data_IF_394732382474
#
_entry.id   IF_394732382474
#
_cell.length_a   1.000
_cell.length_b   1.000
_cell.length_c   1.000
_cell.angle_alpha   90.00
_cell.angle_beta   90.00
_cell.angle_gamma   90.00
#
_symmetry.space_group_name_H-M   'P 1'
#
loop_
_entity.id
_entity.type
_entity.pdbx_description
1 polymer ?
#
# COMPACT_ATOMS: atom_id res chain seq x y z
N UNK A 1 24.46 -25.46 -3.04
CA UNK A 1 25.19 -24.36 -2.99
C UNK A 1 25.31 -23.54 -1.30
N UNK A 2 25.76 -24.47 -0.57
CA UNK A 2 25.87 -24.05 0.61
C UNK A 2 24.96 -24.03 1.32
N UNK A 3 23.71 -23.83 1.50
CA UNK A 3 22.66 -24.09 2.40
C UNK A 3 21.45 -25.02 2.32
N UNK A 4 22.52 -25.72 3.62
CA UNK A 4 21.12 -27.50 3.37
C UNK A 4 20.01 -27.59 3.95
N UNK A 5 19.67 -26.33 4.85
CA UNK A 5 18.24 -26.67 5.09
C UNK A 5 17.05 -25.44 4.28
N UNK A 6 16.31 -25.95 3.92
CA UNK A 6 15.03 -24.91 3.43
C UNK A 6 15.07 -23.85 3.35
N UNK A 7 14.57 -22.93 2.64
CA UNK A 7 13.92 -21.92 2.86
C UNK A 7 12.56 -22.22 3.48
N UNK A 8 11.99 -20.92 4.35
CA UNK A 8 10.76 -21.08 4.26
C UNK A 8 9.94 -19.95 3.33
N UNK A 9 8.96 -20.62 2.13
CA UNK A 9 8.04 -20.40 1.21
C UNK A 9 6.64 -21.07 1.80
N UNK A 10 6.20 -19.49 1.96
CA UNK A 10 4.56 -19.59 2.52
C UNK A 10 3.61 -18.75 1.12
N UNK A 11 3.97 -19.38 0.35
CA UNK A 11 3.03 -18.33 -1.16
C UNK A 11 3.70 -18.36 -2.23
N UNK A 12 3.27 -19.05 -3.15
CA UNK A 12 3.73 -19.10 -4.56
C UNK A 12 2.40 -18.42 -5.81
N UNK A 13 2.65 -17.61 -6.66
CA UNK A 13 2.44 -16.86 -7.47
C UNK A 13 2.31 -17.66 -8.76
N UNK A 14 1.28 -18.07 -9.18
CA UNK A 14 1.22 -19.40 -10.43
C UNK A 14 1.39 -18.25 -11.95
N UNK A 15 2.53 -17.61 -12.42
CA UNK A 15 2.37 -16.57 -13.40
C UNK A 15 2.36 -15.01 -12.63
N UNK A 16 2.25 -14.25 -14.03
CA UNK A 16 2.35 -12.87 -13.59
C UNK A 16 1.48 -12.06 -14.70
N UNK A 17 0.61 -11.07 -14.58
CA UNK A 17 -0.39 -10.67 -15.55
C UNK A 17 -1.00 -11.67 -16.72
N UNK A 18 -1.09 -12.86 -16.69
CA UNK A 18 -1.51 -14.12 -17.28
C UNK A 18 -2.31 -14.49 -17.73
N UNK A 19 -3.79 -13.80 -17.00
CA UNK A 19 -4.71 -13.99 -16.96
C UNK A 19 -5.11 -13.94 -18.14
N UNK A 20 -5.36 -12.71 -18.91
CA UNK A 20 -5.32 -12.43 -20.02
C UNK A 20 -5.58 -13.08 -21.18
N UNK A 21 -4.37 -14.32 -20.88
CA UNK A 21 -4.30 -15.87 -21.84
C UNK A 21 -4.96 -16.30 -22.23
N UNK A 22 -5.36 -17.06 -22.93
CA UNK A 22 -6.39 -18.22 -22.61
C UNK A 22 -5.83 -19.66 -22.40
N UNK A 23 -4.92 -19.74 -22.17
CA UNK A 23 -3.79 -21.26 -21.79
C UNK A 23 -3.77 -20.93 -20.24
N UNK A 24 -3.72 -19.49 -19.89
CA UNK A 24 -3.39 -19.43 -18.40
C UNK A 24 -4.53 -20.50 -17.63
N UNK A 25 -5.47 -20.22 -17.81
CA UNK A 25 -6.34 -21.41 -16.82
C UNK A 25 -6.10 -22.86 -17.02
N UNK A 26 -5.54 -23.56 -18.23
CA UNK A 26 -5.21 -25.01 -18.19
C UNK A 26 -3.80 -25.35 -17.43
N UNK A 27 -2.86 -24.63 -17.80
CA UNK A 27 -1.69 -24.34 -16.90
C UNK A 27 -1.72 -24.33 -15.43
N UNK A 28 -2.46 -23.41 -15.38
CA UNK A 28 -2.53 -22.87 -13.61
C UNK A 28 -2.94 -24.07 -13.05
N UNK A 29 -4.31 -24.89 -13.51
CA UNK A 29 -5.01 -26.21 -12.48
C UNK A 29 -3.44 -27.14 -12.34
N UNK A 30 -2.89 -27.73 -13.59
CA UNK A 30 -1.64 -28.35 -13.85
C UNK A 30 -0.52 -28.21 -12.61
N UNK A 31 0.15 -26.92 -12.26
CA UNK A 31 0.59 -26.38 -11.41
C UNK A 31 0.49 -26.42 -9.93
N UNK A 32 -1.43 -25.96 -9.92
CA UNK A 32 -1.67 -25.72 -8.46
C UNK A 32 -2.12 -27.45 -7.96
N UNK A 33 -2.30 -28.26 -9.13
CA UNK A 33 -2.59 -29.29 -8.45
C UNK A 33 -0.73 -30.10 -7.83
N UNK A 34 -0.52 -29.78 -8.98
CA UNK A 34 1.74 -30.65 -8.42
C UNK A 34 1.86 -30.03 -7.05
N UNK A 35 1.56 -28.69 -6.99
CA UNK A 35 2.53 -27.87 -5.60
C UNK A 35 1.47 -28.60 -4.52
N UNK A 36 0.17 -28.39 -4.98
CA UNK A 36 -0.63 -28.61 -3.33
C UNK A 36 -0.59 -30.14 -3.26
N UNK A 37 -0.26 -31.12 -3.57
CA UNK A 37 0.02 -32.37 -3.42
C UNK A 37 1.49 -32.91 -2.75
N UNK A 38 2.33 -31.72 -3.42
CA UNK A 38 3.52 -31.82 -2.66
C UNK A 38 3.86 -31.06 -1.50
N UNK A 39 2.96 -30.02 -1.73
CA UNK A 39 3.01 -28.51 -0.31
C UNK A 39 1.90 -28.42 -0.23
N UNK A 40 0.82 -28.69 0.73
CA UNK A 40 -0.01 -28.18 0.81
C UNK A 40 -0.65 -26.87 2.04
N UNK A 41 0.63 -26.75 2.84
CA UNK A 41 0.59 -25.79 3.42
C UNK A 41 1.14 -24.16 2.43
N UNK A 42 1.48 -24.40 1.39
CA UNK A 42 1.69 -23.40 0.49
C UNK A 42 0.90 -22.69 -0.18
N UNK A 43 0.22 -21.50 0.49
CA UNK A 43 -0.60 -20.83 -0.52
C UNK A 43 -0.32 -20.31 -1.96
N UNK A 44 -1.30 -20.33 -2.41
CA UNK A 44 -1.20 -20.27 -3.86
C UNK A 44 -2.15 -18.83 -4.32
N UNK A 45 -1.20 -18.00 -5.14
CA UNK A 45 -1.82 -16.83 -5.80
C UNK A 45 -2.28 -16.77 -7.10
N UNK A 46 -3.87 -16.54 -7.90
CA UNK A 46 -3.54 -16.41 -8.72
C UNK A 46 -3.52 -15.21 -9.59
N UNK A 47 -3.30 -15.31 -10.68
CA UNK A 47 -3.51 -13.85 -11.78
C UNK A 47 -4.09 -13.02 -11.99
N UNK A 48 -5.89 -14.15 -11.80
CA UNK A 48 -7.16 -13.88 -12.00
C UNK A 48 -7.60 -13.19 -11.54
N UNK A 49 -7.92 -11.66 -11.53
CA UNK A 49 -8.90 -10.86 -10.22
C UNK A 49 -9.92 -11.17 -10.17
N UNK A 50 -9.91 -11.40 -8.75
CA UNK A 50 -11.20 -12.49 -8.26
C UNK A 50 -12.63 -11.23 -7.56
N UNK A 51 -12.01 -9.87 -7.56
CA UNK A 51 -12.70 -9.10 -7.19
C UNK A 51 -14.23 -8.57 -7.44
N UNK A 52 -14.54 -8.58 -8.60
CA UNK A 52 -15.87 -8.63 -9.32
C UNK A 52 -16.59 -9.85 -10.08
N UNK A 53 -15.66 -10.67 -10.46
CA UNK A 53 -16.05 -12.01 -10.91
C UNK A 53 -15.53 -13.09 -10.15
N UNK A 54 -16.25 -14.00 -9.35
CA UNK A 54 -15.84 -14.97 -9.09
C UNK A 54 -15.14 -16.38 -9.58
N UNK A 55 -14.00 -16.13 -8.92
CA UNK A 55 -12.72 -17.13 -9.55
C UNK A 55 -13.51 -18.80 -10.13
N UNK A 56 -13.11 -19.33 -11.46
CA UNK A 56 -13.76 -20.62 -11.61
C UNK A 56 -12.95 -21.65 -11.12
N UNK A 57 -11.50 -21.02 -10.63
CA UNK A 57 -10.32 -22.18 -10.64
C UNK A 57 -10.16 -21.94 -8.69
N UNK A 58 -9.60 -22.76 -8.10
CA UNK A 58 -9.18 -22.75 -6.69
C UNK A 58 -7.78 -22.04 -6.52
N UNK A 59 -8.01 -21.05 -5.15
CA UNK A 59 -6.57 -20.65 -5.41
C UNK A 59 -6.98 -19.95 -3.82
N UNK A 60 -5.92 -19.66 -2.83
CA UNK A 60 -5.56 -19.02 -1.87
C UNK A 60 -6.37 -17.55 -1.45
N UNK A 61 -5.22 -16.80 -2.38
CA UNK A 61 -5.21 -15.57 -2.91
C UNK A 61 -5.34 -15.18 -4.24
N UNK A 62 -5.78 -13.89 -4.50
CA UNK A 62 -5.32 -13.76 -6.09
C UNK A 62 -4.71 -11.95 -5.78
N UNK A 63 -3.76 -12.14 -7.39
CA UNK A 63 -3.24 -10.59 -7.59
C UNK A 63 -3.88 -9.82 -7.86
N UNK A 64 -3.87 -8.18 -7.57
CA UNK A 64 -4.51 -6.75 -8.18
C UNK A 64 -3.35 -5.61 -8.47
N UNK A 65 -3.56 -5.63 -9.64
CA UNK A 65 -2.14 -4.44 -10.09
C UNK A 65 -3.38 -3.31 -10.05
N UNK A 66 -2.72 -1.90 -9.83
CA UNK A 66 -3.19 -0.63 -10.31
C UNK A 66 -1.78 0.00 -10.72
N UNK A 67 -1.82 0.58 -11.80
CA UNK A 67 -1.11 1.69 -12.16
C UNK A 67 -2.16 2.55 -12.98
N UNK A 68 -2.52 3.83 -12.25
CA UNK A 68 -3.59 4.96 -12.51
C UNK A 68 -2.87 6.52 -12.36
N UNK A 69 -3.53 7.28 -12.77
CA UNK A 69 -3.61 8.60 -12.00
C UNK A 69 -3.43 9.24 -10.80
N UNK A 70 -3.30 10.27 -10.35
CA UNK A 70 -3.45 10.52 -8.87
C UNK A 70 -5.07 10.47 -8.37
N UNK A 71 -5.93 11.23 -9.16
CA UNK A 71 -7.08 11.36 -8.86
C UNK A 71 -8.06 10.04 -9.30
N UNK A 72 -7.53 9.07 -10.10
CA UNK A 72 -7.89 7.99 -9.67
C UNK A 72 -7.59 7.04 -8.68
N UNK A 73 -7.19 6.82 -8.58
CA UNK A 73 -6.59 5.77 -7.32
C UNK A 73 -6.63 6.25 -5.56
N UNK A 74 -6.91 7.90 -6.22
CA UNK A 74 -7.39 8.50 -4.79
C UNK A 74 -9.22 8.32 -4.64
N UNK A 75 -9.73 8.31 -6.07
CA UNK A 75 -11.21 8.32 -5.88
C UNK A 75 -11.89 6.60 -5.57
N UNK A 76 -10.28 5.89 -5.70
CA UNK A 76 -10.56 4.19 -5.73
C UNK A 76 -10.44 3.62 -4.01
N UNK A 77 -10.47 4.87 -3.15
CA UNK A 77 -10.16 4.33 -1.93
C UNK A 77 -10.85 3.49 -1.13
N UNK A 78 -12.01 3.47 -1.76
CA UNK A 78 -12.99 2.69 -1.34
C UNK A 78 -13.20 1.06 -2.34
N UNK A 79 -12.54 1.15 -3.25
CA UNK A 79 -12.43 0.15 -4.16
C UNK A 79 -12.38 -1.29 -3.14
N UNK A 80 -12.45 -1.71 -2.31
CA UNK A 80 -12.82 -2.93 -1.48
C UNK A 80 -14.01 -3.33 -0.41
N UNK A 81 -14.56 -2.25 -0.44
CA UNK A 81 -15.34 -2.08 0.91
C UNK A 81 -16.87 -3.01 0.03
N UNK A 82 -16.98 -3.47 -1.08
CA UNK A 82 -18.35 -3.91 -1.46
C UNK A 82 -17.07 -5.50 -2.17
N UNK A 83 -16.07 -5.84 -1.90
CA UNK A 83 -15.63 -7.09 -2.82
C UNK A 83 -16.28 -8.06 -1.46
N UNK A 84 -16.45 -9.32 -2.26
CA UNK A 84 -16.98 -10.36 -1.14
C UNK A 84 -16.29 -10.67 -0.09
N UNK A 85 -16.37 -11.02 0.62
CA UNK A 85 -15.87 -11.78 2.09
C UNK A 85 -15.68 -13.26 2.03
N UNK A 86 -16.05 -13.90 0.76
CA UNK A 86 -16.19 -15.27 0.61
C UNK A 86 -15.27 -15.22 -0.39
N UNK A 87 -14.24 -16.22 -0.28
CA UNK A 87 -13.21 -16.75 -1.76
C UNK A 87 -11.85 -16.75 -1.11
N UNK A 88 -11.18 -16.62 -2.33
CA UNK A 88 -9.47 -15.82 -2.00
C UNK A 88 -9.26 -14.64 -1.68
N UNK A 89 -8.36 -14.50 -0.61
CA UNK A 89 -7.76 -13.24 -0.52
C UNK A 89 -7.52 -12.49 -1.51
N UNK A 90 -6.89 -11.10 -1.10
CA UNK A 90 -6.61 -9.81 -1.85
C UNK A 90 -5.10 -9.93 -1.74
N UNK A 91 -4.07 -10.28 -2.57
CA UNK A 91 -2.85 -9.55 -2.94
C UNK A 91 -2.81 -8.45 -3.30
N UNK A 92 -2.40 -7.03 -3.22
CA UNK A 92 -1.99 -5.81 -3.96
C UNK A 92 -1.04 -5.78 -4.31
N UNK A 93 -0.47 -6.64 -5.51
CA UNK A 93 1.34 -7.08 -5.35
C UNK A 93 1.97 -6.37 -6.26
N UNK A 94 0.87 -4.80 -6.93
CA UNK A 94 1.28 -4.15 -7.31
C UNK A 94 0.71 -2.94 -7.25
N UNK A 95 0.73 -1.46 -6.81
CA UNK A 95 0.11 -0.18 -7.19
C UNK A 95 1.33 0.66 -7.32
N UNK A 96 1.06 1.93 -7.93
CA UNK A 96 1.55 2.45 -7.78
C UNK A 96 0.56 3.98 -8.73
N UNK A 97 0.76 5.25 -8.54
CA UNK A 97 0.58 6.40 -9.40
C UNK A 97 1.39 6.80 -10.32
N UNK A 98 0.51 6.63 -11.58
CA UNK A 98 1.22 7.03 -13.00
C UNK A 98 0.75 7.62 -13.61
N UNK A 99 1.50 8.73 -13.60
CA UNK A 99 0.87 10.02 -14.51
C UNK A 99 1.49 10.04 -16.08
N UNK A 100 0.34 10.57 -16.85
CA UNK A 100 0.32 10.61 -18.21
C UNK A 100 1.22 11.59 -18.96
N UNK A 101 1.91 12.85 -18.05
CA UNK A 101 2.39 13.28 -18.79
C UNK A 101 4.35 13.75 -17.64
N UNK A 102 5.09 13.66 -18.19
CA UNK A 102 6.60 14.20 -17.46
C UNK A 102 6.65 15.56 -16.93
N UNK A 103 6.11 15.97 -16.16
CA UNK A 103 6.45 17.41 -15.97
C UNK A 103 7.14 17.06 -14.50
N UNK A 104 8.14 17.46 -14.00
CA UNK A 104 9.12 17.70 -12.84
C UNK A 104 8.77 16.64 -11.71
N UNK A 105 7.90 15.83 -11.88
CA UNK A 105 7.68 15.00 -10.90
C UNK A 105 7.60 13.26 -11.20
N UNK A 106 8.09 12.73 -12.30
CA UNK A 106 8.51 11.74 -12.95
C UNK A 106 8.89 10.78 -12.17
N UNK A 107 10.10 11.12 -11.29
CA UNK A 107 10.37 9.95 -10.41
C UNK A 107 9.47 9.87 -8.83
N UNK A 108 8.31 10.33 -9.38
CA UNK A 108 7.46 10.35 -8.09
C UNK A 108 6.94 11.75 -7.09
N UNK A 109 5.89 12.20 -7.09
CA UNK A 109 6.12 13.32 -6.17
C UNK A 109 4.72 13.54 -5.11
N UNK A 110 4.63 14.47 -4.35
CA UNK A 110 3.54 14.30 -3.33
C UNK A 110 2.58 14.26 -3.79
N UNK A 111 1.95 14.50 -4.79
CA UNK A 111 -0.12 14.37 -4.93
C UNK A 111 0.25 12.55 -5.04
N UNK A 112 1.09 12.38 -5.74
CA UNK A 112 1.07 10.63 -6.34
C UNK A 112 0.99 10.23 -5.08
N UNK A 113 2.27 10.19 -3.88
CA UNK A 113 2.25 10.11 -2.64
C UNK A 113 0.67 9.88 -1.70
N UNK A 114 0.11 10.89 -1.92
CA UNK A 114 -1.13 11.58 -0.93
C UNK A 114 -1.90 10.53 -1.35
N UNK A 115 -2.18 10.28 -2.89
CA UNK A 115 -3.08 8.98 -3.35
C UNK A 115 -3.14 7.97 -3.23
N UNK A 116 -1.83 7.14 -3.07
CA UNK A 116 -1.27 5.91 -2.63
C UNK A 116 -1.79 5.97 -1.27
N UNK A 117 -1.15 6.86 -0.39
CA UNK A 117 -1.59 6.90 1.14
C UNK A 117 -3.14 6.78 1.66
N UNK A 118 -4.08 7.42 0.46
CA UNK A 118 -5.41 7.47 0.59
C UNK A 118 -6.24 5.95 0.28
N UNK A 119 -5.18 5.41 -1.07
CA UNK A 119 -5.82 3.76 -1.24
C UNK A 119 -5.32 2.88 -0.03
N UNK A 120 -4.28 3.08 0.78
CA UNK A 120 -3.66 2.22 1.44
C UNK A 120 -4.18 2.28 2.85
N UNK A 121 -4.82 3.49 3.08
CA UNK A 121 -6.12 3.54 4.35
C UNK A 121 -7.16 2.68 3.81
N UNK A 122 -7.65 2.80 2.22
CA UNK A 122 -8.79 1.79 2.28
C UNK A 122 -8.65 0.36 2.34
N UNK A 123 -7.22 -0.02 1.79
CA UNK A 123 -6.91 -1.59 2.45
C UNK A 123 -6.33 -2.26 4.11
N UNK A 124 -5.91 -1.26 4.86
CA UNK A 124 -6.45 -1.33 5.86
C UNK A 124 -7.97 -1.61 6.50
N UNK A 125 -8.55 -0.16 6.48
CA UNK A 125 -10.22 -0.97 6.52
C UNK A 125 -10.63 -2.37 5.76
N UNK A 126 -10.08 -2.79 4.65
CA UNK A 126 -10.32 -3.96 3.70
C UNK A 126 -9.40 -5.18 4.76
N UNK A 127 -8.97 -4.68 5.89
CA UNK A 127 -7.24 -5.86 6.20
C UNK A 127 -7.91 -7.38 6.52
N UNK A 128 -9.47 -7.88 6.58
CA UNK A 128 -10.33 -8.82 6.87
C UNK A 128 -10.18 -9.54 5.26
N UNK A 129 -10.00 -9.21 3.91
CA UNK A 129 -9.72 -9.90 2.75
C UNK A 129 -8.50 -9.43 1.77
N UNK A 130 -7.95 -7.93 2.35
CA UNK A 130 -6.67 -7.67 1.91
C UNK A 130 -5.36 -8.37 2.95
N UNK A 131 -5.16 -9.32 2.47
CA UNK A 131 -3.78 -9.36 3.12
C UNK A 131 -2.29 -8.92 2.82
N UNK A 132 -2.03 -8.56 2.12
CA UNK A 132 -0.78 -7.94 0.98
C UNK A 132 -0.94 -7.37 0.53
N UNK A 133 0.02 -6.16 0.43
CA UNK A 133 -0.04 -4.68 -0.38
C UNK A 133 1.62 -4.57 -0.70
N UNK A 134 2.03 -4.59 -1.95
CA UNK A 134 3.18 -4.07 -2.39
C UNK A 134 3.29 -2.95 -3.47
N UNK A 135 3.99 -2.16 -3.17
CA UNK A 135 4.53 -0.67 -3.97
C UNK A 135 5.50 -1.20 -5.13
N UNK A 136 5.27 -0.77 -6.69
CA UNK A 136 5.84 -1.16 -7.50
C UNK A 136 5.89 -0.11 -8.63
N UNK A 137 7.31 -0.17 -8.87
CA UNK A 137 8.59 -0.99 -9.02
C UNK A 137 9.14 -0.02 -7.89
N UNK A 138 9.90 -1.17 -6.95
CA UNK A 138 10.96 -0.94 -5.67
C UNK A 138 12.52 0.05 -6.12
N UNK A 139 13.29 -0.25 -7.24
CA UNK A 139 14.18 0.18 -7.33
C UNK A 139 14.27 0.50 -8.78
N UNK A 140 14.83 1.76 -8.58
CA UNK A 140 15.56 2.07 -10.46
C UNK A 140 16.88 2.30 -10.32
N UNK A 141 17.54 1.83 -11.59
CA UNK A 141 18.91 3.05 -11.65
C UNK A 141 19.09 3.89 -12.72
N UNK A 142 18.99 5.50 -11.93
CA UNK A 142 18.96 6.85 -12.82
C UNK A 142 19.51 6.42 -14.40
N UNK A 143 20.39 5.62 -14.37
CA UNK A 143 21.44 5.50 -15.78
C UNK A 143 20.48 4.76 -16.79
N UNK A 144 19.32 3.98 -16.24
CA UNK A 144 19.05 2.61 -17.10
C UNK A 144 17.41 2.53 -16.87
N UNK A 145 17.08 4.05 -17.03
CA UNK A 145 14.95 3.84 -16.66
C UNK A 145 14.18 3.71 -17.82
N UNK A 146 13.23 2.77 -17.56
CA UNK A 146 12.43 1.94 -18.35
C UNK A 146 10.93 1.74 -17.92
N UNK A 147 10.74 2.23 -16.47
CA UNK A 147 9.57 2.19 -16.18
C UNK A 147 9.53 3.70 -14.92
N UNK A 148 8.61 4.18 -14.70
CA UNK A 148 8.33 5.64 -13.75
C UNK A 148 7.14 5.48 -13.29
N UNK A 149 6.64 5.91 -12.26
CA UNK A 149 8.10 5.98 -11.09
C UNK A 149 8.28 4.76 -10.17
N UNK A 150 9.44 5.06 -9.15
CA UNK A 150 10.05 3.84 -8.66
C UNK A 150 9.85 4.81 -7.34
N UNK A 151 9.85 3.63 -6.45
CA UNK A 151 10.02 4.40 -4.92
C UNK A 151 12.06 4.46 -4.62
N UNK A 152 12.37 3.65 -4.75
CA UNK A 152 13.85 4.15 -4.58
C UNK A 152 14.67 4.61 -5.52
N UNK A 153 15.26 5.48 -5.76
CA UNK A 153 16.25 5.86 -7.02
C UNK A 153 17.36 5.82 -6.84
N UNK A 154 18.55 5.29 -7.59
CA UNK A 154 20.01 4.88 -7.15
C UNK A 154 20.74 5.47 -8.38
N UNK A 155 21.83 5.41 -8.20
CA UNK A 155 23.01 5.30 -9.21
C UNK A 155 24.49 4.71 -8.17
N UNK A 156 25.37 4.60 -8.68
CA UNK A 156 26.32 3.78 -8.65
C UNK A 156 26.94 4.05 -7.21
N UNK A 157 26.47 5.81 -6.78
CA UNK A 157 27.33 6.14 -5.33
C UNK A 157 26.26 6.60 -4.15
N UNK A 158 25.01 6.83 -4.67
CA UNK A 158 24.13 7.67 -3.95
C UNK A 158 22.67 7.76 -4.72
N UNK A 159 21.65 7.32 -3.71
CA UNK A 159 20.21 7.03 -3.78
C UNK A 159 19.40 8.11 -2.68
N UNK A 160 18.03 7.95 -3.53
CA UNK A 160 17.33 8.98 -2.28
C UNK A 160 15.69 7.85 -2.33
N UNK A 161 15.01 8.25 -1.60
CA UNK A 161 13.53 8.00 -1.45
C UNK A 161 12.49 8.83 -2.10
N UNK A 162 11.53 8.62 -2.85
CA UNK A 162 10.64 9.56 -3.80
C UNK A 162 9.13 9.35 -2.32
N UNK A 163 8.62 10.48 -2.62
CA UNK A 163 7.31 10.88 -1.83
C UNK A 163 6.50 9.65 -1.27
N UNK A 164 6.61 9.07 -2.43
CA UNK A 164 5.93 7.39 -2.02
C UNK A 164 6.94 6.41 -1.18
N UNK A 165 7.82 6.37 -1.31
CA UNK A 165 8.74 5.47 -0.56
C UNK A 165 8.43 6.17 1.17
N UNK A 166 8.69 7.50 1.49
CA UNK A 166 8.57 7.73 2.58
C UNK A 166 7.25 8.05 2.72
N UNK A 167 5.50 7.61 2.24
CA UNK A 167 4.69 7.29 2.76
C UNK A 167 4.67 6.55 2.99
N UNK A 168 4.92 5.36 2.14
CA UNK A 168 5.23 3.74 2.79
C UNK A 168 5.79 3.60 4.23
N UNK A 169 6.33 4.33 4.80
CA UNK A 169 6.99 4.21 6.06
C UNK A 169 5.83 4.29 7.21
N UNK A 170 4.53 5.09 6.61
CA UNK A 170 3.52 5.36 7.92
C UNK A 170 2.68 4.26 7.92
N UNK A 171 3.12 3.33 7.20
CA UNK A 171 1.99 1.84 6.80
C UNK A 171 3.24 0.17 7.41
N UNK A 172 4.37 0.56 7.66
CA UNK A 172 5.14 -0.42 8.35
C UNK A 172 4.42 -1.54 9.43
N UNK A 173 3.61 -0.36 10.51
CA UNK A 173 3.13 -1.16 11.53
C UNK A 173 1.62 -1.69 11.45
N UNK A 174 0.89 -1.97 10.08
CA UNK A 174 -0.08 -2.08 10.10
C UNK A 174 -0.13 -3.54 9.72
N UNK A 175 0.76 -3.75 9.76
CA UNK A 175 0.79 -5.67 9.67
C UNK A 175 0.72 -6.34 10.97
N UNK A 176 -0.44 -6.86 11.17
CA UNK A 176 -0.44 -7.46 12.71
C UNK A 176 -1.37 -6.46 13.90
N UNK A 177 -2.02 -5.17 12.85
CA UNK A 177 -2.13 -3.94 13.77
C UNK A 177 -3.53 -4.86 13.13
N UNK A 178 -4.46 -4.22 14.56
CA UNK A 178 -6.20 -4.40 14.82
C UNK A 178 -6.63 -2.85 14.29
N UNK A 179 -7.27 -3.32 13.19
CA UNK A 179 -7.98 -1.90 12.60
C UNK A 179 -9.30 -1.50 13.30
N UNK A 180 -9.72 -0.20 13.44
CA UNK A 180 -11.03 0.44 13.73
C UNK A 180 -11.66 1.52 12.89
N UNK A 181 -12.87 1.34 13.84
CA UNK A 181 -13.86 2.29 12.63
C UNK A 181 -13.67 3.67 12.89
N UNK A 182 -13.91 4.20 11.70
CA UNK A 182 -13.26 5.38 12.08
C UNK A 182 -14.17 6.94 10.89
N UNK A 183 -14.32 7.69 11.53
CA UNK A 183 -15.40 8.52 10.82
C UNK A 183 -14.89 10.08 10.26
N UNK A 184 -15.15 10.56 9.60
CA UNK A 184 -14.65 12.06 9.26
C UNK A 184 -15.87 12.60 9.13
N UNK A 185 -16.42 13.64 9.67
CA UNK A 185 -17.18 14.49 9.85
C UNK A 185 -16.65 15.82 9.53
N UNK A 186 -16.60 16.03 7.95
CA UNK A 186 -16.21 17.62 7.92
C UNK A 186 -16.89 17.59 6.36
N UNK A 187 -16.57 18.76 6.06
CA UNK A 187 -17.57 19.47 4.48
C UNK A 187 -16.47 18.75 3.43
N UNK A 188 -15.22 18.45 3.47
CA UNK A 188 -14.14 17.88 2.98
C UNK A 188 -14.01 16.61 2.97
N UNK A 189 -14.89 15.64 3.13
CA UNK A 189 -14.69 14.43 3.85
C UNK A 189 -14.53 13.63 2.24
N UNK A 190 -14.88 14.11 1.28
CA UNK A 190 -14.75 13.64 -0.18
C UNK A 190 -13.14 13.88 -0.46
N UNK A 191 -12.26 14.97 0.21
CA UNK A 191 -11.06 14.99 -0.22
C UNK A 191 -10.18 14.47 0.67
N UNK A 192 -10.52 13.96 1.56
CA UNK A 192 -9.94 13.25 2.76
C UNK A 192 -10.10 11.74 3.23
N UNK A 193 -8.75 11.15 3.41
CA UNK A 193 -9.09 9.25 3.63
C UNK A 193 -8.27 9.08 5.31
N UNK A 194 -8.64 8.44 5.58
CA UNK A 194 -8.08 8.30 6.84
C UNK A 194 -8.51 6.11 7.58
N UNK A 195 -7.79 6.03 8.20
CA UNK A 195 -7.58 5.08 9.02
C UNK A 195 -7.27 4.78 10.12
N UNK A 196 -7.85 3.94 11.18
CA UNK A 196 -7.18 3.89 12.51
C UNK A 196 -6.69 2.47 13.28
N UNK A 197 -5.43 2.20 13.33
CA UNK A 197 -4.94 0.94 13.98
C UNK A 197 -4.51 0.64 15.77
N UNK A 198 -4.84 -0.17 15.81
CA UNK A 198 -3.77 -0.59 17.12
C UNK A 198 -2.76 -1.50 17.07
N UNK A 199 -1.80 -0.88 17.10
CA UNK A 199 -0.29 -2.25 16.57
C UNK A 199 0.34 -1.97 18.53
N UNK A 200 0.66 -2.97 18.61
CA UNK A 200 1.46 -3.47 19.97
C UNK A 200 3.14 -3.78 19.45
N UNK A 201 3.79 -2.82 20.24
CA UNK A 201 4.77 -3.20 20.69
C UNK A 201 5.63 -3.82 21.90
N UNK A 202 5.80 -4.64 21.51
CA UNK A 202 6.76 -5.50 22.76
C UNK A 202 6.32 -5.82 24.00
N UNK A 203 5.26 -4.84 24.51
CA UNK A 203 4.44 -4.31 25.80
C UNK A 203 3.29 -3.05 25.58
N UNK A 204 3.92 -2.73 24.89
CA UNK A 204 3.53 -1.34 25.02
C UNK A 204 2.08 -1.01 23.46
N UNK A 205 0.71 -0.18 23.97
CA UNK A 205 0.17 -0.29 22.61
C UNK A 205 0.09 0.80 22.24
N UNK A 206 -0.15 0.99 20.84
CA UNK A 206 0.06 2.42 20.21
C UNK A 206 -1.37 2.31 19.37
N UNK A 207 -2.19 3.42 19.48
CA UNK A 207 -3.05 4.03 18.46
C UNK A 207 -2.40 4.70 17.46
N UNK A 208 -2.47 4.28 16.13
CA UNK A 208 -2.22 5.14 15.13
C UNK A 208 -3.34 5.23 14.28
N UNK A 209 -3.47 6.85 13.97
CA UNK A 209 -4.25 7.37 13.24
C UNK A 209 -3.64 8.00 12.28
N UNK A 210 -4.17 7.96 10.91
CA UNK A 210 -3.44 8.25 9.56
C UNK A 210 -4.38 9.27 9.03
N UNK A 211 -4.24 10.19 8.51
CA UNK A 211 -5.28 11.16 7.71
C UNK A 211 -4.26 11.48 6.70
N UNK A 212 -5.21 11.83 5.65
CA UNK A 212 -4.68 11.86 4.11
C UNK A 212 -5.81 13.40 3.57
N UNK A 213 -5.11 14.62 3.59
CA UNK A 213 -6.03 15.51 3.00
C UNK A 213 -5.17 15.48 1.40
N UNK A 214 -6.14 15.43 0.54
CA UNK A 214 -6.06 15.47 -1.17
C UNK A 214 -6.47 16.53 -1.61
N UNK A 215 -7.16 17.43 -0.79
CA UNK A 215 -7.24 18.80 -1.17
C UNK A 215 -6.40 20.07 -1.37
N UNK A 216 -6.50 20.77 -1.67
CA UNK A 216 -5.59 22.26 -1.99
C UNK A 216 -5.86 22.70 -0.36
N UNK A 217 -6.78 22.85 0.32
CA UNK A 217 -7.19 23.61 1.47
C UNK A 217 -6.78 22.64 2.71
N UNK A 218 -6.04 23.70 3.66
CA UNK A 218 -5.62 23.02 5.08
C UNK A 218 -7.20 23.21 5.61
N UNK A 219 -7.33 21.70 6.51
CA UNK A 219 -8.68 21.18 7.09
C UNK A 219 -7.88 21.03 8.29
N UNK A 220 -8.51 21.87 9.64
CA UNK A 220 -8.22 21.49 10.98
C UNK A 220 -9.54 20.40 11.61
N UNK A 221 -8.88 19.19 12.14
CA UNK A 221 -9.61 18.60 12.45
C UNK A 221 -9.56 18.16 13.81
N UNK A 222 -10.12 17.88 14.60
CA UNK A 222 -10.40 17.31 15.97
C UNK A 222 -10.75 16.06 16.04
N UNK A 223 -9.34 14.90 16.86
CA UNK A 223 -9.46 13.40 16.89
C UNK A 223 -9.76 13.47 18.29
N UNK A 224 -11.10 12.41 17.92
CA UNK A 224 -11.88 11.73 19.58
C UNK A 224 -11.53 10.73 19.07
N UNK A 225 -11.45 9.63 20.69
CA UNK A 225 -11.82 8.11 20.60
C UNK A 225 -12.44 7.82 21.88
N UNK A 226 -13.11 7.21 21.50
CA UNK A 226 -14.17 6.22 22.49
C UNK A 226 -14.17 4.89 22.12
N UNK A 227 -14.44 4.12 23.23
CA UNK A 227 -14.80 2.66 23.30
C UNK A 227 -13.34 2.33 23.74
N UNK A 228 -11.60 3.02 23.83
CA UNK A 228 -10.29 2.07 24.38
C UNK A 228 -10.57 1.58 25.73
N UNK A 229 -10.63 0.53 25.87
CA UNK A 229 -9.93 -0.28 26.72
C UNK A 229 -9.04 0.32 28.12
N UNK A 230 -7.87 1.45 27.44
CA UNK A 230 -7.19 2.22 28.37
C UNK A 230 -7.06 3.68 27.97
N UNK A 231 -7.11 4.74 28.40
CA UNK A 231 -6.80 6.03 27.72
C UNK A 231 -5.75 6.00 27.35
N UNK A 232 -5.72 6.99 26.36
CA UNK A 232 -4.58 7.16 25.30
C UNK A 232 -3.29 8.54 25.89
N UNK A 233 -2.42 7.70 26.58
CA UNK A 233 -1.31 8.16 26.76
C UNK A 233 -0.79 9.95 25.65
N UNK A 234 -1.16 10.80 26.35
CA UNK A 234 -1.08 12.24 25.40
C UNK A 234 0.04 12.78 25.55
N UNK A 235 0.61 12.62 26.61
CA UNK A 235 2.33 13.05 26.33
C UNK A 235 3.42 12.86 26.12
N UNK A 236 2.96 11.57 25.36
CA UNK A 236 3.91 10.82 25.07
C UNK A 236 3.56 11.07 22.69
N UNK A 237 2.52 11.54 22.65
CA UNK A 237 2.13 11.37 21.36
C UNK A 237 3.27 12.07 20.30
N UNK A 238 3.35 11.55 19.46
CA UNK A 238 3.93 12.29 18.13
C UNK A 238 3.11 12.41 16.93
N UNK A 239 3.54 13.48 16.20
CA UNK A 239 2.57 13.62 14.72
C UNK A 239 3.59 13.39 13.83
N UNK A 240 4.10 12.77 12.92
CA UNK A 240 4.75 12.78 11.62
C UNK A 240 4.13 13.33 10.25
N UNK A 241 4.62 14.51 9.51
CA UNK A 241 3.68 15.09 9.18
C UNK A 241 4.73 14.67 7.30
N UNK A 242 4.48 14.07 6.71
CA UNK A 242 5.04 14.33 4.96
C UNK A 242 4.41 15.07 4.01
N UNK A 243 4.76 16.56 3.91
CA UNK A 243 4.25 17.81 2.82
C UNK A 243 5.01 18.02 2.12
N UNK A 244 4.83 19.66 1.09
CA UNK A 244 5.79 20.50 0.32
C UNK A 244 4.52 21.42 0.20
N UNK A 245 4.94 22.86 0.01
CA UNK A 245 4.28 24.01 -0.52
C UNK A 245 3.68 23.77 -1.77
N UNK A 246 4.78 22.86 -2.58
CA UNK A 246 3.78 22.24 -4.07
C UNK A 246 3.49 20.66 -4.09
N UNK A 247 2.17 20.70 -4.86
CA UNK A 247 2.06 19.07 -5.23
C UNK A 247 2.37 18.39 -5.90
N UNK A 248 3.37 18.74 -6.64
CA UNK A 248 4.10 18.38 -7.87
C UNK A 248 5.76 18.31 -7.24
N UNK A 249 6.22 18.47 -6.09
CA UNK A 249 6.77 18.26 -5.54
C UNK A 249 7.65 16.72 -5.36
N UNK A 250 8.84 16.42 -5.98
CA UNK A 250 9.67 15.30 -5.96
C UNK A 250 11.16 15.20 -5.09
N UNK A 251 11.49 14.33 -4.88
CA UNK A 251 13.07 14.59 -4.55
C UNK A 251 13.90 14.05 -6.02
N UNK A 252 14.66 14.70 -5.53
CA UNK A 252 16.01 14.19 -6.76
C UNK A 252 17.45 13.75 -5.77
N UNK A 253 18.37 13.26 -6.53
CA UNK A 253 19.84 13.49 -5.98
C UNK A 253 20.37 15.10 -5.03
N UNK A 254 20.18 16.19 -6.65
CA UNK A 254 20.58 17.20 -5.50
C UNK A 254 19.52 17.76 -4.43
N UNK A 255 18.13 17.47 -4.28
CA UNK A 255 17.53 18.01 -2.90
C UNK A 255 16.85 16.05 -2.57
N UNK A 256 17.38 15.21 -2.08
CA UNK A 256 16.99 13.86 -1.69
C UNK A 256 15.88 14.05 -0.33
N UNK A 257 15.87 14.83 0.52
CA UNK A 257 14.78 15.12 1.37
C UNK A 257 13.87 16.57 1.08
N UNK A 258 13.69 16.90 -0.13
CA UNK A 258 12.87 17.91 -0.29
C UNK A 258 11.38 17.89 0.08
N UNK A 259 11.21 16.37 0.11
CA UNK A 259 9.44 15.79 0.70
C UNK A 259 9.87 14.64 1.37
N UNK A 260 10.19 14.90 2.68
CA UNK A 260 10.36 13.87 3.52
C UNK A 260 9.80 14.16 4.60
N UNK A 261 9.43 12.93 5.68
CA UNK A 261 8.85 12.98 7.15
C UNK A 261 9.10 13.91 7.84
N UNK A 262 8.55 14.24 8.67
CA UNK A 262 8.93 15.38 10.05
C UNK A 262 8.50 14.87 10.86
N UNK A 263 8.76 14.75 11.98
CA UNK A 263 8.33 14.28 13.29
C UNK A 263 8.10 15.16 14.21
N UNK A 264 7.27 15.93 14.93
CA UNK A 264 7.23 16.54 16.41
C UNK A 264 6.02 15.80 17.29
N UNK A 265 6.28 16.45 18.58
CA UNK A 265 5.58 16.06 19.58
C UNK A 265 4.19 16.50 19.07
N UNK A 266 3.12 15.78 19.38
CA UNK A 266 1.81 16.39 19.56
C UNK A 266 1.69 17.45 20.38
N UNK A 267 0.74 18.98 19.86
CA UNK A 267 0.90 19.86 21.01
C UNK A 267 -0.15 19.19 22.16
#
# INVERSE_FOLDING_TARGET
MGHPEPFLVKYVALGNEDCVFSFYREHYLEFYTAIKEAYPDIQIISNCVGSRVRLDHPADLYDFHIYKNSTWVFLNKTMFDNVPRTGPKVFVSEYAVVEEKPGDGGNGNLVASLAEAAFLTGLEKNSDIVQMASYAPLFVNDNDRTWMPDAIVFNSWQQYGTPSYWMQTFFRESSGALIHPITINSSYSQQLAASAVTWQDSKISFLRVKIVNFGPVAVNLTISASGLEASVNSARSTVTVLTSSNPLDGNSFSRPKKVAPVMSELP
#
